data_IF_211397877951
#
_entry.id   IF_211397877951
#
_cell.length_a   1.000
_cell.length_b   1.000
_cell.length_c   1.000
_cell.angle_alpha   90.00
_cell.angle_beta   90.00
_cell.angle_gamma   90.00
#
_symmetry.space_group_name_H-M   'P 1'
#
loop_
_entity.id
_entity.type
_entity.pdbx_description
1 polymer ?
#
# COMPACT_ATOMS: atom_id res chain seq x y z
N UNK A 1 3.63 11.44 26.77
CA UNK A 1 3.68 12.05 25.93
C UNK A 1 3.18 10.48 24.52
N UNK A 2 2.32 10.42 23.81
CA UNK A 2 2.00 10.33 22.06
C UNK A 2 2.76 10.78 21.24
N UNK A 3 4.00 10.35 21.11
CA UNK A 3 4.50 10.90 19.82
C UNK A 3 3.47 11.10 18.65
N UNK A 4 3.50 13.05 18.39
CA UNK A 4 2.33 12.77 17.27
C UNK A 4 3.16 12.54 15.72
N UNK A 5 2.16 11.43 15.25
CA UNK A 5 2.51 10.90 14.27
C UNK A 5 1.74 11.67 13.22
N UNK A 6 3.01 12.58 12.92
CA UNK A 6 2.65 13.20 11.15
C UNK A 6 2.63 12.45 10.16
N UNK A 7 1.36 13.33 9.63
CA UNK A 7 1.36 11.89 7.98
C UNK A 7 2.34 12.38 7.33
N UNK A 8 2.94 11.86 6.49
CA UNK A 8 3.73 12.90 5.73
C UNK A 8 3.95 11.60 4.10
N UNK A 9 3.65 12.29 3.18
CA UNK A 9 3.32 11.60 1.51
C UNK A 9 4.75 11.27 1.38
N UNK A 10 5.93 11.96 1.76
CA UNK A 10 7.19 11.96 0.79
C UNK A 10 8.10 10.95 1.68
N UNK A 11 7.27 10.33 3.02
CA UNK A 11 9.00 9.44 3.63
C UNK A 11 8.71 8.10 3.83
N UNK A 12 9.79 7.44 3.77
CA UNK A 12 10.08 6.13 3.35
C UNK A 12 9.24 5.32 3.79
N UNK A 13 9.31 4.00 3.12
CA UNK A 13 7.63 2.85 3.23
C UNK A 13 9.00 2.05 3.97
N UNK A 14 8.24 1.27 5.49
CA UNK A 14 8.80 0.34 5.88
C UNK A 14 8.66 -0.61 5.64
N UNK A 15 8.75 -1.97 5.16
CA UNK A 15 8.35 -2.91 5.03
C UNK A 15 7.72 -3.69 5.95
N UNK A 16 6.72 -4.40 5.99
CA UNK A 16 5.58 -5.02 6.72
C UNK A 16 5.24 -4.49 8.00
N UNK A 17 5.43 -2.93 7.65
CA UNK A 17 5.17 -2.16 8.79
C UNK A 17 4.37 -0.83 8.77
N UNK A 18 4.99 0.00 7.72
CA UNK A 18 4.31 1.60 7.77
C UNK A 18 4.30 2.21 6.73
N UNK A 19 3.32 3.02 6.23
CA UNK A 19 3.78 4.06 5.18
C UNK A 19 3.72 5.55 5.44
N UNK A 20 3.98 6.31 5.39
CA UNK A 20 3.48 7.75 5.76
C UNK A 20 3.65 8.05 7.29
N UNK A 21 4.26 7.61 8.18
CA UNK A 21 3.92 7.51 9.62
C UNK A 21 2.36 6.70 10.10
N UNK A 22 1.79 5.95 9.50
CA UNK A 22 0.91 5.44 9.79
C UNK A 22 1.30 3.25 10.21
N UNK A 23 1.06 2.69 10.36
CA UNK A 23 1.16 1.56 11.20
C UNK A 23 0.32 0.43 10.72
N UNK A 24 0.80 -0.58 10.54
CA UNK A 24 -0.35 -1.94 10.39
C UNK A 24 -0.51 -2.33 12.26
N UNK A 25 -1.40 -2.52 12.71
CA UNK A 25 -2.01 -2.71 13.86
C UNK A 25 -2.33 -1.15 14.66
N UNK A 26 -2.16 -0.22 14.38
CA UNK A 26 -2.32 1.27 14.80
C UNK A 26 -4.04 1.47 14.57
N UNK A 27 -4.31 1.86 15.67
CA UNK A 27 -6.06 1.95 15.80
C UNK A 27 -6.49 3.43 14.54
N UNK A 28 -7.37 3.44 14.43
CA UNK A 28 -7.57 3.98 12.98
C UNK A 28 -8.26 5.80 14.30
N UNK A 29 -8.34 5.29 15.25
CA UNK A 29 -9.17 6.83 16.37
C UNK A 29 -7.47 7.82 16.28
N UNK A 30 -6.88 6.99 16.86
CA UNK A 30 -5.50 7.68 16.99
C UNK A 30 -4.85 8.38 15.77
N UNK A 31 -4.78 7.60 14.33
CA UNK A 31 -4.81 7.94 13.36
C UNK A 31 -5.16 9.25 12.78
N UNK A 32 -6.72 9.55 12.63
CA UNK A 32 -7.37 10.25 12.35
C UNK A 32 -7.55 11.61 13.13
N UNK A 33 -7.18 11.21 14.30
CA UNK A 33 -6.64 12.47 15.42
C UNK A 33 -5.24 13.05 14.94
N UNK A 34 -4.55 12.24 14.71
CA UNK A 34 -3.32 12.96 14.23
C UNK A 34 -3.17 13.62 12.78
N UNK A 35 -4.01 13.12 12.04
CA UNK A 35 -4.38 14.22 10.44
C UNK A 35 -4.70 15.44 10.69
N UNK A 36 -6.22 15.64 11.08
CA UNK A 36 -6.72 16.67 11.74
C UNK A 36 -7.39 16.63 10.49
N UNK A 37 -7.54 18.03 10.37
CA UNK A 37 -7.94 19.03 8.94
C UNK A 37 -6.83 19.21 7.67
N UNK A 38 -5.64 18.59 7.62
CA UNK A 38 -4.40 18.84 6.90
C UNK A 38 -5.01 17.73 5.22
N UNK A 39 -5.25 16.75 5.68
CA UNK A 39 -5.69 16.17 4.75
C UNK A 39 -6.98 15.56 4.61
N UNK A 40 -7.71 15.58 3.09
CA UNK A 40 -8.89 15.00 2.82
C UNK A 40 -9.22 13.22 3.51
N UNK A 41 -10.02 13.06 4.08
CA UNK A 41 -10.00 11.65 4.54
C UNK A 41 -11.62 10.87 3.79
N UNK A 42 -11.60 10.47 2.87
CA UNK A 42 -12.85 9.28 2.57
C UNK A 42 -13.16 8.10 3.20
N UNK A 43 -13.82 7.90 3.66
CA UNK A 43 -14.64 6.29 4.15
C UNK A 43 -15.58 5.79 3.76
N UNK A 44 -15.60 4.29 3.59
CA UNK A 44 -16.35 3.45 3.14
C UNK A 44 -16.55 2.26 4.06
N UNK A 45 -17.59 1.52 4.22
CA UNK A 45 -18.01 0.53 4.92
C UNK A 45 -18.25 -0.94 3.76
N UNK A 46 -17.36 -1.84 3.88
CA UNK A 46 -17.91 -3.20 3.25
C UNK A 46 -17.82 -4.38 4.48
N UNK A 47 -18.56 -5.06 4.24
CA UNK A 47 -18.71 -6.90 4.38
C UNK A 47 -17.78 -7.92 3.78
N UNK A 48 -17.14 -8.69 4.85
CA UNK A 48 -16.38 -9.95 3.77
C UNK A 48 -16.99 -10.85 4.76
N UNK A 49 -17.04 -12.34 3.97
CA UNK A 49 -17.63 -13.29 5.15
C UNK A 49 -18.30 -12.87 6.14
N UNK A 50 -19.09 -12.08 6.16
CA UNK A 50 -20.25 -11.70 7.81
C UNK A 50 -19.15 -10.70 8.80
N UNK A 51 -18.12 -10.36 8.30
CA UNK A 51 -17.38 -9.20 9.08
C UNK A 51 -17.40 -8.07 8.59
N UNK A 52 -17.66 -7.28 9.56
CA UNK A 52 -17.73 -5.52 8.80
C UNK A 52 -16.36 -4.87 8.66
N UNK A 53 -16.20 -4.15 7.89
CA UNK A 53 -14.44 -3.56 7.49
C UNK A 53 -14.60 -2.11 7.06
N UNK A 54 -13.66 -1.34 7.26
CA UNK A 54 -13.88 0.42 6.78
C UNK A 54 -12.68 0.35 6.29
N UNK A 55 -12.92 0.98 5.06
CA UNK A 55 -11.24 1.55 4.41
C UNK A 55 -11.72 3.33 4.12
N UNK A 56 -10.26 3.48 4.59
CA UNK A 56 -9.76 5.09 4.56
C UNK A 56 -9.31 5.14 3.44
N UNK A 57 -9.20 6.43 3.09
CA UNK A 57 -8.09 7.34 1.79
C UNK A 57 -8.32 8.35 2.56
N UNK A 58 -6.65 8.74 2.60
CA UNK A 58 -6.20 9.83 2.91
C UNK A 58 -5.65 10.42 1.43
N UNK A 59 -5.98 12.04 1.49
CA UNK A 59 -5.25 12.44 -0.07
C UNK A 59 -5.66 12.00 -0.92
N UNK A 60 -7.08 11.86 -1.74
CA UNK A 60 -6.57 11.06 -2.64
C UNK A 60 -6.93 9.80 -2.84
N UNK A 61 -6.15 8.91 -1.80
CA UNK A 61 -6.09 7.71 -1.90
C UNK A 61 -4.39 7.78 -1.86
N UNK A 62 -3.67 8.33 -1.49
CA UNK A 62 -2.19 8.83 -1.50
C UNK A 62 -1.68 7.69 -0.40
N UNK A 63 -2.42 7.49 0.57
CA UNK A 63 -2.33 6.77 1.69
C UNK A 63 -3.67 6.03 1.94
N UNK A 64 -3.85 4.72 2.26
CA UNK A 64 -4.98 4.21 2.21
C UNK A 64 -5.23 2.80 3.52
N UNK A 65 -5.71 2.74 4.12
CA UNK A 65 -6.02 1.51 4.85
C UNK A 65 -7.27 1.11 4.97
N UNK A 66 -7.02 -0.31 5.63
CA UNK A 66 -8.66 -1.12 6.13
C UNK A 66 -8.58 -1.23 7.67
N UNK A 67 -9.14 -1.13 8.30
CA UNK A 67 -9.40 -1.20 9.67
C UNK A 67 -10.75 -2.68 10.12
N UNK A 68 -10.28 -3.21 10.75
CA UNK A 68 -11.56 -4.35 11.39
C UNK A 68 -12.56 -3.56 12.12
N UNK A 69 -13.74 -4.07 12.57
CA UNK A 69 -14.56 -3.91 13.69
C UNK A 69 -14.04 -3.47 15.02
N UNK A 70 -12.39 -3.59 15.61
CA UNK A 70 -11.68 -2.88 16.88
C UNK A 70 -11.05 -1.79 16.08
N UNK A 71 -11.15 -1.10 14.58
CA UNK A 71 -10.38 -0.09 14.61
C UNK A 71 -9.24 -0.54 14.06
N UNK A 72 -8.44 -1.24 14.64
CA UNK A 72 -7.24 -2.00 13.66
C UNK A 72 -6.59 -2.03 12.37
N UNK A 73 -5.65 -1.19 12.14
CA UNK A 73 -5.68 -1.16 10.65
C UNK A 73 -4.88 -2.57 10.85
N UNK A 74 -5.19 -3.29 9.49
CA UNK A 74 -5.30 -4.64 8.78
C UNK A 74 -4.54 -4.68 7.54
N UNK A 75 -4.55 -3.64 6.64
CA UNK A 75 -4.03 -3.54 5.44
C UNK A 75 -3.50 -2.18 5.34
N UNK A 76 -2.39 -1.88 4.38
CA UNK A 76 -2.16 -0.20 4.76
C UNK A 76 -1.24 -0.02 3.14
N UNK A 77 -1.46 0.44 2.58
CA UNK A 77 -0.86 0.56 0.80
C UNK A 77 -1.01 2.19 0.69
N UNK A 78 -0.15 2.76 -0.81
CA UNK A 78 -0.27 4.05 -1.35
C UNK A 78 -0.24 3.89 -2.70
N UNK A 79 -1.01 4.83 -3.42
CA UNK A 79 -0.59 5.02 -4.67
C UNK A 79 0.11 6.68 -4.77
N UNK A 80 -0.41 6.79 -6.23
CA UNK A 80 0.35 8.25 -6.30
C UNK A 80 -0.81 9.23 -5.81
N UNK A 81 -0.96 10.27 -4.99
CA UNK A 81 0.24 11.28 -5.14
C UNK A 81 1.05 10.73 -4.13
N UNK A 82 0.89 9.81 -3.67
CA UNK A 82 2.44 9.58 -2.47
C UNK A 82 3.65 9.16 -3.19
N UNK A 83 4.91 10.28 -2.63
CA UNK A 83 6.21 10.12 -3.29
C UNK A 83 6.97 9.53 -2.57
N UNK A 84 6.94 8.86 -1.49
CA UNK A 84 7.67 7.77 -0.85
C UNK A 84 8.14 6.70 -1.28
N UNK A 85 9.02 6.36 -0.67
CA UNK A 85 9.84 4.64 -1.48
C UNK A 85 10.23 3.81 -0.64
N UNK A 86 10.47 2.14 -0.98
CA UNK A 86 11.05 1.60 -0.07
C UNK A 86 12.65 1.23 -1.13
N UNK A 87 13.76 1.85 -0.10
CA UNK A 87 15.11 2.36 -0.76
C UNK A 87 15.29 2.92 -2.04
N UNK A 88 14.19 3.85 -2.39
CA UNK A 88 14.23 4.74 -3.83
C UNK A 88 14.51 4.20 -4.87
N UNK A 89 13.84 3.12 -4.73
CA UNK A 89 13.84 1.92 -6.08
C UNK A 89 12.43 1.29 -5.74
N UNK A 90 11.48 0.75 -4.92
CA UNK A 90 10.08 0.61 -5.29
C UNK A 90 9.17 1.53 -4.85
N UNK A 91 8.61 2.01 -5.39
CA UNK A 91 7.22 3.11 -5.06
C UNK A 91 6.09 3.20 -6.07
N UNK A 92 5.02 3.68 -5.55
CA UNK A 92 4.05 3.65 -6.23
C UNK A 92 4.08 4.60 -7.85
N UNK A 93 3.04 3.53 -8.75
CA UNK A 93 3.38 4.52 -10.08
C UNK A 93 4.48 4.11 -10.32
N UNK A 94 4.92 2.73 -10.34
CA UNK A 94 6.47 2.35 -11.23
C UNK A 94 5.70 1.88 -12.11
N UNK A 95 6.74 1.69 -13.43
CA UNK A 95 6.63 0.70 -14.54
C UNK A 95 7.46 -0.52 -14.53
N UNK A 96 6.46 -1.36 -15.12
CA UNK A 96 7.36 -2.86 -15.43
C UNK A 96 8.20 -2.34 -16.29
N UNK A 97 9.00 -1.88 -16.96
CA UNK A 97 10.23 -1.39 -17.47
C UNK A 97 11.01 -1.15 -16.39
N UNK A 98 10.39 -0.18 -15.52
CA UNK A 98 11.74 0.29 -14.55
C UNK A 98 11.53 -0.71 -13.33
N UNK A 99 10.59 -1.47 -12.92
CA UNK A 99 10.59 -3.31 -12.27
C UNK A 99 11.93 -3.99 -12.87
N UNK A 100 11.67 -4.54 -13.72
CA UNK A 100 12.72 -5.15 -14.67
C UNK A 100 14.28 -4.36 -15.25
N UNK A 101 14.54 -3.21 -14.71
CA UNK A 101 16.17 -3.00 -14.54
C UNK A 101 16.33 -2.83 -13.15
N UNK A 102 15.09 -2.83 -11.89
CA UNK A 102 15.84 -2.45 -10.82
C UNK A 102 15.93 -3.94 -10.06
N UNK A 103 15.24 -5.01 -10.57
CA UNK A 103 14.67 -6.67 -9.93
C UNK A 103 15.55 -7.57 -10.42
N UNK A 104 15.89 -8.06 -9.51
CA UNK A 104 16.28 -9.76 -10.18
C UNK A 104 15.18 -11.00 -10.38
N UNK A 105 14.23 -10.78 -9.05
CA UNK A 105 12.91 -11.63 -9.40
C UNK A 105 11.60 -11.29 -9.49
N UNK A 106 10.87 -11.31 -9.68
CA UNK A 106 9.30 -11.32 -10.14
C UNK A 106 8.62 -12.41 -9.54
N UNK A 107 8.20 -12.50 -9.00
CA UNK A 107 7.08 -13.63 -8.42
C UNK A 107 4.89 -12.85 -8.04
N UNK A 108 4.24 -13.85 -8.93
CA UNK A 108 2.96 -13.97 -8.01
C UNK A 108 2.66 -14.53 -6.99
N UNK A 109 2.00 -14.07 -5.82
CA UNK A 109 1.92 -14.78 -4.70
C UNK A 109 0.38 -13.84 -4.13
N UNK A 110 -0.39 -14.64 -3.92
CA UNK A 110 -1.90 -14.52 -3.85
C UNK A 110 -2.45 -13.41 -4.28
N UNK A 111 -1.79 -13.06 -5.75
CA UNK A 111 -2.54 -12.37 -6.59
C UNK A 111 -1.99 -10.83 -6.34
N UNK A 112 -0.65 -10.84 -5.78
CA UNK A 112 0.05 -9.52 -5.36
C UNK A 112 1.77 -9.86 -6.31
N UNK A 113 2.46 -9.00 -6.75
CA UNK A 113 3.55 -8.47 -7.56
C UNK A 113 4.51 -8.65 -6.45
N UNK A 114 5.75 -9.70 -5.80
CA UNK A 114 6.96 -9.89 -4.90
C UNK A 114 7.96 -9.44 -5.79
N UNK A 115 8.66 -8.39 -5.37
CA UNK A 115 10.16 -8.13 -5.87
C UNK A 115 11.12 -8.35 -5.20
N UNK A 116 11.76 -9.56 -6.24
CA UNK A 116 13.08 -9.88 -4.86
C UNK A 116 12.92 -11.12 -3.89
N UNK A 117 11.95 -11.95 -3.77
CA UNK A 117 11.10 -12.56 -2.39
C UNK A 117 10.76 -11.54 -1.17
N UNK A 118 10.60 -10.19 -1.73
CA UNK A 118 10.31 -9.37 -0.32
C UNK A 118 9.21 -9.36 -0.35
N UNK A 119 8.47 -10.43 0.99
CA UNK A 119 7.02 -10.71 0.91
C UNK A 119 6.67 -9.81 1.78
N UNK A 120 7.28 -8.56 2.42
CA UNK A 120 7.06 -6.98 3.33
C UNK A 120 6.29 -5.99 3.03
N UNK A 121 6.38 -6.26 1.16
CA UNK A 121 6.48 -4.69 0.47
C UNK A 121 6.18 -5.74 -1.22
N UNK A 122 4.92 -5.21 -1.28
CA UNK A 122 4.37 -6.05 -2.80
C UNK A 122 3.30 -4.77 -3.56
N UNK A 123 3.34 -4.91 -4.77
CA UNK A 123 2.25 -4.71 -5.57
C UNK A 123 0.99 -5.06 -5.94
N UNK A 124 -0.04 -4.43 -5.58
CA UNK A 124 -1.35 -4.75 -6.14
C UNK A 124 -1.60 -4.85 -7.92
N UNK A 125 -2.15 -5.71 -8.36
CA UNK A 125 -2.33 -6.22 -9.70
C UNK A 125 -3.28 -5.09 -10.39
N UNK A 126 -2.62 -4.58 -11.27
CA UNK A 126 -3.21 -3.31 -11.90
C UNK A 126 -4.62 -4.03 -12.30
N UNK A 127 -5.92 -3.32 -12.19
CA UNK A 127 -7.16 -3.67 -12.45
C UNK A 127 -7.37 -4.30 -13.99
N UNK A 128 -6.39 -3.93 -14.81
CA UNK A 128 -6.94 -3.23 -16.40
C UNK A 128 -5.62 -4.90 -16.82
N UNK A 129 -5.56 -5.96 -15.71
CA UNK A 129 -4.54 -7.18 -15.90
C UNK A 129 -4.89 -8.14 -15.23
N UNK A 130 -5.48 -9.17 -16.24
CA UNK A 130 -6.47 -10.29 -15.64
C UNK A 130 -5.91 -11.50 -15.91
N UNK A 131 -5.29 -11.79 -17.47
CA UNK A 131 -4.74 -12.76 -18.27
C UNK A 131 -3.74 -12.68 -18.45
N UNK A 132 -2.40 -13.00 -17.68
CA UNK A 132 -1.03 -13.60 -17.69
C UNK A 132 -0.69 -14.08 -16.90
N UNK A 133 0.21 -14.86 -17.41
CA UNK A 133 1.21 -16.67 -17.11
C UNK A 133 2.27 -15.77 -16.17
N UNK A 134 3.56 -15.29 -16.69
CA UNK A 134 4.28 -14.70 -16.41
C UNK A 134 4.33 -12.99 -16.33
N UNK A 135 5.04 -12.65 -15.39
CA UNK A 135 5.52 -11.13 -15.20
C UNK A 135 6.40 -10.42 -16.56
N UNK A 136 7.42 -11.50 -17.35
CA UNK A 136 7.36 -10.82 -18.48
C UNK A 136 6.59 -10.91 -19.51
N UNK A 137 5.68 -11.47 -19.59
CA UNK A 137 4.49 -11.17 -20.01
C UNK A 137 4.07 -9.77 -20.65
N UNK A 138 4.22 -9.37 -19.31
CA UNK A 138 3.28 -7.71 -19.63
C UNK A 138 4.55 -6.67 -20.67
N UNK A 139 3.75 -5.69 -21.16
CA UNK A 139 4.73 -4.68 -22.01
C UNK A 139 5.11 -3.64 -20.62
N UNK A 140 6.23 -3.15 -21.19
CA UNK A 140 7.21 -2.23 -20.43
C UNK A 140 6.50 -1.08 -19.76
N UNK A 141 5.28 -0.34 -20.58
CA UNK A 141 4.27 0.70 -19.59
C UNK A 141 3.00 0.35 -19.07
N UNK A 142 3.04 -0.94 -18.46
CA UNK A 142 2.20 -0.83 -17.69
C UNK A 142 2.64 -0.43 -16.00
N UNK A 143 1.82 -0.05 -15.26
CA UNK A 143 1.84 0.76 -14.25
C UNK A 143 1.37 -0.21 -13.30
N UNK A 144 1.81 -0.26 -12.19
CA UNK A 144 1.83 -0.26 -10.80
C UNK A 144 1.98 0.45 -9.50
N UNK A 145 0.26 1.03 -9.98
CA UNK A 145 0.39 1.92 -8.85
C UNK A 145 -0.06 1.51 -7.46
N UNK A 146 -0.69 1.00 -7.18
CA UNK A 146 -0.81 0.31 -5.58
C UNK A 146 0.49 -0.34 -4.71
N UNK A 147 1.31 0.19 -3.78
CA UNK A 147 2.02 -0.44 -3.20
C UNK A 147 1.71 -1.00 -1.71
N UNK A 148 1.43 -2.12 -1.35
CA UNK A 148 1.03 -2.62 -0.30
C UNK A 148 2.33 -2.55 1.01
N UNK A 149 2.53 -2.80 2.25
CA UNK A 149 3.07 -3.34 3.38
C UNK A 149 2.22 -4.41 3.83
N UNK A 150 3.17 -5.19 4.79
CA UNK A 150 2.64 -6.84 5.40
C UNK A 150 3.26 -7.47 5.22
N UNK A 151 2.81 -8.72 5.59
CA UNK A 151 3.25 -9.98 5.64
C UNK A 151 2.45 -11.41 4.44
N UNK A 152 3.03 -11.68 3.32
CA UNK A 152 2.47 -12.14 2.26
C UNK A 152 2.67 -13.75 2.81
N UNK A 153 3.51 -14.01 4.02
CA UNK A 153 3.80 -15.51 4.27
C UNK A 153 2.67 -16.86 4.51
#
# INVERSE_FOLDING_TARGET
MKDNTVINLVSDIIPGKSIGGISLGDNVVDIIECIGDEFTIDVFSFENFGVNYFCYKINNGAISFTCNESGNIISLWCEPPYLGSFNKRLYPGITVGELKKISKKQSIIKGYLVIDNNKLIYYGMPDDIDDFNHFSDLHDDVIFNELYVGNLE
#
